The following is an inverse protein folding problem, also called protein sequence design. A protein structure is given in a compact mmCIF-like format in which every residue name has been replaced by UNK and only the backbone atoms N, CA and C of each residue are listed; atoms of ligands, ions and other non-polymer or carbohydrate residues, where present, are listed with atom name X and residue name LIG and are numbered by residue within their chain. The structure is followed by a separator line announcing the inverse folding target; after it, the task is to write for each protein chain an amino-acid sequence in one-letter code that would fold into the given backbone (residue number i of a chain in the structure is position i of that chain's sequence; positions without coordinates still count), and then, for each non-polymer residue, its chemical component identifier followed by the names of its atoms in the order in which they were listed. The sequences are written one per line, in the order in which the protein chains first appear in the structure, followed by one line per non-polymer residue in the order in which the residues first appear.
data_IF_485111343864
#
_entry.id   IF_485111343864
#
_cell.length_a   1.000
_cell.length_b   1.000
_cell.length_c   1.000
_cell.angle_alpha   90.00
_cell.angle_beta   90.00
_cell.angle_gamma   90.00
#
_symmetry.space_group_name_H-M   'P 1'
#
loop_
_entity.id
_entity.type
_entity.pdbx_description
1 polymer ?
#
# COMPACT_ATOMS: atom_id res chain seq x y z
N UNK A 1 37.15 -9.41 0.93
CA UNK A 1 35.76 -8.67 1.03
C UNK A 1 34.48 -9.49 1.34
N UNK A 2 34.36 -9.76 2.59
CA UNK A 2 33.38 -10.88 3.20
C UNK A 2 32.27 -10.30 2.71
N UNK A 3 30.93 -10.89 2.23
CA UNK A 3 29.86 -11.11 1.61
C UNK A 3 28.97 -10.97 2.84
N UNK A 4 28.34 -9.39 2.67
CA UNK A 4 27.18 -9.14 3.79
C UNK A 4 25.83 -9.66 3.34
N UNK A 5 25.80 -10.31 2.37
CA UNK A 5 24.40 -9.49 0.95
C UNK A 5 23.64 -10.75 1.06
N UNK A 6 22.92 -11.64 1.94
CA UNK A 6 21.70 -12.46 1.29
C UNK A 6 20.77 -12.53 2.78
N UNK A 7 21.58 -12.75 3.89
CA UNK A 7 20.32 -12.96 5.41
C UNK A 7 20.12 -11.41 5.78
N UNK A 8 20.65 -10.76 5.72
CA UNK A 8 20.61 -9.17 6.38
C UNK A 8 19.56 -8.22 5.64
N UNK A 9 19.76 -8.65 4.36
CA UNK A 9 18.82 -7.91 3.49
C UNK A 9 17.79 -8.67 3.08
N UNK A 10 17.59 -10.15 3.21
CA UNK A 10 16.39 -10.95 3.27
C UNK A 10 15.65 -10.47 4.42
N UNK A 11 16.31 -10.29 5.63
CA UNK A 11 15.60 -9.74 6.82
C UNK A 11 14.95 -8.45 6.98
N UNK A 12 15.71 -7.70 5.94
CA UNK A 12 15.54 -6.35 6.41
C UNK A 12 14.30 -6.01 5.49
N UNK A 13 14.39 -6.50 4.52
CA UNK A 13 13.42 -6.69 3.25
C UNK A 13 12.12 -7.37 4.32
N UNK A 14 12.08 -8.18 4.57
CA UNK A 14 10.61 -8.56 5.29
C UNK A 14 10.45 -8.05 6.60
N UNK A 15 11.63 -7.20 6.78
CA UNK A 15 11.09 -6.23 8.44
C UNK A 15 10.31 -4.89 8.15
N UNK A 16 10.64 -4.33 6.59
CA UNK A 16 10.62 -3.03 5.84
C UNK A 16 8.91 -3.29 5.85
N UNK A 17 8.92 -4.35 4.71
CA UNK A 17 7.81 -5.31 4.25
C UNK A 17 6.60 -5.44 5.15
N UNK A 18 6.62 -6.10 6.59
CA UNK A 18 5.74 -6.34 7.02
C UNK A 18 4.95 -4.79 7.48
N UNK A 19 6.19 -3.85 7.95
CA UNK A 19 5.83 -2.44 8.15
C UNK A 19 4.88 -1.83 7.65
N UNK A 20 5.71 -1.66 6.78
CA UNK A 20 5.04 -1.48 5.57
C UNK A 20 3.01 -1.25 5.23
N UNK A 21 3.05 -2.93 5.45
CA UNK A 21 1.51 -3.64 5.39
C UNK A 21 1.24 -3.00 6.34
N UNK A 22 1.77 -3.49 7.79
CA UNK A 22 0.41 -2.90 9.07
C UNK A 22 0.30 -0.98 8.88
N UNK A 23 1.04 -0.49 8.19
CA UNK A 23 0.46 0.99 7.80
C UNK A 23 -0.14 1.43 6.84
N UNK A 24 -0.15 0.45 5.99
CA UNK A 24 -1.17 0.86 5.10
C UNK A 24 -2.49 0.13 5.64
N UNK A 25 -2.52 -1.00 5.96
CA UNK A 25 -3.97 -1.76 6.51
C UNK A 25 -4.47 -0.68 7.69
N UNK A 26 -3.78 -0.22 8.31
CA UNK A 26 -4.14 0.84 8.95
C UNK A 26 -4.62 2.38 8.80
N UNK A 27 -4.32 2.47 7.76
CA UNK A 27 -4.47 3.80 6.73
C UNK A 27 -5.75 3.10 6.58
N UNK A 28 -5.92 2.27 5.92
CA UNK A 28 -7.06 1.80 5.11
C UNK A 28 -8.38 1.18 6.13
N UNK A 29 -8.11 0.87 7.05
CA UNK A 29 -8.90 0.87 8.15
C UNK A 29 -9.79 1.75 8.68
N UNK A 30 -8.66 3.10 9.08
CA UNK A 30 -8.89 4.22 9.07
C UNK A 30 -9.92 5.22 8.41
N UNK A 31 -9.37 5.04 6.89
CA UNK A 31 -10.37 5.98 6.01
C UNK A 31 -11.60 4.73 5.82
N UNK A 32 -11.91 3.63 6.19
CA UNK A 32 -12.96 2.52 5.58
C UNK A 32 -14.17 3.10 7.18
N UNK A 33 -13.37 2.83 8.39
CA UNK A 33 -14.63 3.44 9.26
C UNK A 33 -14.64 4.13 9.98
N UNK A 34 -13.56 5.08 9.97
CA UNK A 34 -13.26 6.52 10.72
C UNK A 34 -14.60 7.65 9.89
N UNK A 35 -13.74 7.40 8.65
CA UNK A 35 -14.28 8.60 7.69
C UNK A 35 -14.93 8.40 7.09
N UNK A 36 -15.01 6.95 6.32
CA UNK A 36 -15.90 6.41 5.32
C UNK A 36 -15.92 6.95 4.12
N UNK A 37 -15.07 7.52 3.68
CA UNK A 37 -14.75 8.49 2.31
C UNK A 37 -13.62 7.69 1.29
N UNK A 38 -13.52 7.75 0.24
CA UNK A 38 -12.77 6.83 -0.73
C UNK A 38 -11.45 8.09 -0.75
N UNK A 39 -10.81 8.08 0.06
CA UNK A 39 -9.50 8.97 -0.47
C UNK A 39 -8.55 8.47 -1.61
N UNK A 40 -8.48 7.01 -1.48
CA UNK A 40 -7.50 6.16 -1.86
C UNK A 40 -8.13 6.83 -3.62
N UNK A 41 -9.13 7.27 -4.06
CA UNK A 41 -9.61 7.17 -5.48
C UNK A 41 -9.86 5.73 -5.89
N UNK A 42 -10.28 4.42 -5.08
CA UNK A 42 -10.48 3.37 -6.05
C UNK A 42 -11.83 3.51 -6.55
N UNK A 43 -13.04 4.22 -6.09
CA UNK A 43 -13.65 4.09 -7.28
C UNK A 43 -14.04 5.13 -8.27
N UNK A 44 -12.63 5.81 -8.55
CA UNK A 44 -12.04 6.22 -9.94
C UNK A 44 -11.63 5.31 -10.24
N UNK A 45 -10.82 4.18 -10.32
CA UNK A 45 -10.80 3.60 -10.97
C UNK A 45 -11.46 2.33 -11.43
N UNK A 46 -11.90 1.68 -10.37
CA UNK A 46 -13.60 0.86 -10.61
C UNK A 46 -14.30 1.00 -11.87
N UNK A 47 -14.42 2.44 -11.68
CA UNK A 47 -15.39 3.44 -12.99
C UNK A 47 -14.61 3.13 -14.03
N UNK A 48 -13.06 3.71 -14.58
CA UNK A 48 -12.70 3.57 -15.26
C UNK A 48 -12.91 2.45 -16.04
N UNK A 49 -12.61 1.10 -15.68
CA UNK A 49 -12.89 -0.01 -16.03
C UNK A 49 -14.20 -0.68 -15.74
N UNK A 50 -15.56 -0.41 -15.05
CA UNK A 50 -16.50 -0.78 -15.30
C UNK A 50 -17.29 0.43 -15.42
N UNK A 51 -17.35 1.06 -16.09
CA UNK A 51 -18.32 2.08 -16.29
C UNK A 51 -20.02 1.84 -15.89
N UNK A 52 -20.32 0.81 -16.54
CA UNK A 52 -21.77 0.58 -16.65
C UNK A 52 -22.52 -0.20 -15.37
N UNK A 53 -21.34 -0.59 -14.54
CA UNK A 53 -21.59 -1.31 -12.91
C UNK A 53 -21.29 0.28 -12.55
N UNK A 54 -20.62 0.45 -12.48
CA UNK A 54 -20.06 2.23 -11.62
C UNK A 54 -21.19 3.15 -11.71
N UNK A 55 -21.99 3.45 -12.53
CA UNK A 55 -23.45 3.77 -12.80
C UNK A 55 -24.62 3.41 -11.79
N UNK A 56 -24.39 2.36 -11.44
CA UNK A 56 -25.26 1.52 -10.70
C UNK A 56 -25.13 1.89 -8.76
N UNK A 57 -23.87 1.76 -8.53
CA UNK A 57 -23.39 1.80 -7.33
C UNK A 57 -22.85 3.61 -6.96
N UNK A 58 -22.58 4.28 -7.50
CA UNK A 58 -21.67 5.23 -7.67
C UNK A 58 -22.47 6.06 -6.61
N UNK A 59 -23.88 6.65 -6.74
CA UNK A 59 -24.30 6.85 -5.49
C UNK A 59 -24.62 6.73 -4.68
N UNK A 60 -24.30 5.75 -3.68
CA UNK A 60 -24.21 4.81 -3.03
C UNK A 60 -22.68 4.01 -2.69
N UNK A 61 -21.56 4.81 -3.01
CA UNK A 61 -20.36 4.30 -3.10
C UNK A 61 -19.51 5.13 -1.68
N UNK A 62 -19.54 6.24 -1.91
CA UNK A 62 -19.33 6.79 -0.58
C UNK A 62 -20.15 8.05 0.21
N UNK A 63 -21.45 7.40 -0.11
CA UNK A 63 -22.84 7.97 0.69
C UNK A 63 -23.40 7.03 0.57
N UNK A 64 -24.66 7.05 1.19
CA UNK A 64 -25.55 6.58 1.22
C UNK A 64 -25.23 4.61 2.22
N UNK A 65 -25.31 4.08 1.15
CA UNK A 65 -25.25 2.19 1.67
C UNK A 65 -23.57 2.00 2.07
N UNK A 66 -22.24 3.50 1.32
CA UNK A 66 -21.24 3.19 1.64
C UNK A 66 -20.33 2.42 1.01
N UNK A 67 -20.58 1.91 0.05
CA UNK A 67 -19.72 0.01 -0.22
C UNK A 67 -18.04 0.78 0.14
N UNK A 68 -18.06 1.80 -0.24
CA UNK A 68 -16.52 2.08 0.21
C UNK A 68 -15.99 1.64 1.66
N UNK A 69 -16.87 1.63 2.47
CA UNK A 69 -16.53 1.10 3.66
C UNK A 69 -16.69 -0.28 4.25
N UNK A 70 -17.00 -1.10 2.73
CA UNK A 70 -17.03 -2.48 2.98
C UNK A 70 -16.43 -3.40 1.66
N UNK A 71 -15.48 -2.35 1.04
CA UNK A 71 -14.80 -3.28 0.31
C UNK A 71 -13.88 -3.93 0.60
N UNK A 72 -13.52 -5.35 -0.02
CA UNK A 72 -12.42 -5.92 0.59
C UNK A 72 -11.12 -5.31 -0.46
N UNK A 73 -10.26 -4.55 0.68
CA UNK A 73 -9.04 -4.23 -0.05
C UNK A 73 -8.04 -5.35 0.51
N UNK A 74 -7.25 -5.81 -0.65
CA UNK A 74 -5.97 -6.33 -0.11
C UNK A 74 -5.04 -5.74 -0.20
N UNK A 75 -3.81 -5.62 -0.15
CA UNK A 75 -2.48 -5.06 -0.19
C UNK A 75 -1.71 -5.94 -0.36
N UNK A 76 -0.51 -5.88 -1.29
CA UNK A 76 0.47 -6.30 -1.37
C UNK A 76 1.60 -5.44 -2.23
N UNK A 77 2.78 -5.95 -1.31
CA UNK A 77 3.48 -4.54 -0.81
C UNK A 77 5.35 -5.63 -1.58
N UNK A 78 5.21 -5.44 -2.36
CA UNK A 78 6.61 -5.17 -3.09
C UNK A 78 7.77 -4.36 -2.88
N UNK A 79 8.52 -4.65 -2.27
CA UNK A 79 10.04 -3.77 -1.77
C UNK A 79 11.05 -4.06 -2.75
N UNK A 80 11.44 -3.19 -3.17
CA UNK A 80 13.18 -3.08 -3.64
C UNK A 80 13.63 -2.09 -3.13
N UNK A 81 15.28 -2.82 -2.64
CA UNK A 81 16.48 -2.16 -1.73
C UNK A 81 17.36 -1.61 -2.88
N UNK A 82 17.27 -0.62 -3.46
CA UNK A 82 17.76 -0.19 -4.72
C UNK A 82 19.28 0.23 -3.73
N UNK A 83 19.69 1.02 -2.65
CA UNK A 83 20.60 1.60 -2.12
C UNK A 83 20.30 1.09 -0.74
N UNK A 84 21.62 0.87 0.10
CA UNK A 84 21.58 0.71 1.75
C UNK A 84 21.91 1.83 1.89
N UNK A 85 22.41 2.76 1.69
CA UNK A 85 23.50 3.91 2.00
C UNK A 85 24.33 3.82 2.58
N UNK A 86 25.60 3.30 1.81
CA UNK A 86 26.77 4.23 2.15
C UNK A 86 27.28 5.65 2.62
N UNK A 87 27.40 6.37 3.45
CA UNK A 87 27.36 7.70 4.05
C UNK A 87 29.24 7.66 3.92
N UNK A 88 29.99 6.44 3.94
CA UNK A 88 31.30 6.26 3.92
C UNK A 88 31.84 6.58 2.97
N UNK A 89 32.68 7.64 1.93
CA UNK A 89 33.19 7.48 1.22
C UNK A 89 34.30 6.18 1.22
N UNK A 90 34.71 5.05 0.32
CA UNK A 90 35.95 4.56 0.02
C UNK A 90 37.17 4.99 0.34
N UNK A 91 37.64 4.80 1.34
CA UNK A 91 39.04 5.15 1.52
C UNK A 91 40.06 4.67 0.58
N UNK A 92 40.19 4.92 -0.60
CA UNK A 92 40.90 4.82 -1.62
C UNK A 92 42.36 4.14 -0.81
N UNK A 93 42.98 3.15 -0.39
CA UNK A 93 44.68 3.03 -0.13
C UNK A 93 45.27 3.97 -1.25
#
# INVERSE_FOLDING_TARGET
MKTFEHGDKKRLTKDISKEMDQRIQKSIKLVQKKYKVDVLALGEVYKRNNYKEWKKISKNWDQGENYFSNADINVYVHLVIEHSGSALPKRVK
#
